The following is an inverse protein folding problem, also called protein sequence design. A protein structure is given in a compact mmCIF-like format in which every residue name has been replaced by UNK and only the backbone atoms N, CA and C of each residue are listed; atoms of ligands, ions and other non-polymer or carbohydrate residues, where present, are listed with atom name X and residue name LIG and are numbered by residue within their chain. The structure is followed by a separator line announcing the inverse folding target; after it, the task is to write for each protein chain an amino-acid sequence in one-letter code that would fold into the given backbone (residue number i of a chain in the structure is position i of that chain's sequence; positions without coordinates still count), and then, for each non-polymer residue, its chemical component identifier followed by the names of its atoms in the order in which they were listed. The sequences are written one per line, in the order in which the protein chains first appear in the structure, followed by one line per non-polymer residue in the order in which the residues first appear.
data_IF_943841892524
#
_entry.id   IF_943841892524
#
_cell.length_a   1.000
_cell.length_b   1.000
_cell.length_c   1.000
_cell.angle_alpha   90.00
_cell.angle_beta   90.00
_cell.angle_gamma   90.00
#
_symmetry.space_group_name_H-M   'P 1'
#
loop_
_entity.id
_entity.type
_entity.pdbx_description
1 polymer ?
#
# COMPACT_ATOMS: atom_id res chain seq x y z
N UNK A 1 10.95 -12.06 12.70
CA UNK A 1 9.60 -12.41 11.42
C UNK A 1 10.53 -11.28 10.17
N UNK A 2 10.97 -11.86 9.36
CA UNK A 2 11.66 -11.41 8.10
C UNK A 2 10.50 -11.05 7.01
N UNK A 3 10.11 -10.77 6.05
CA UNK A 3 9.32 -10.42 4.88
C UNK A 3 8.81 -11.71 4.52
N UNK A 4 9.31 -13.17 4.37
CA UNK A 4 9.28 -13.95 3.37
C UNK A 4 8.45 -14.86 4.71
N UNK A 5 7.95 -15.16 5.72
CA UNK A 5 7.15 -15.60 6.88
C UNK A 5 6.20 -14.70 6.69
N UNK A 6 6.28 -13.18 6.83
CA UNK A 6 5.23 -12.20 6.53
C UNK A 6 4.64 -12.58 5.58
N UNK A 7 4.96 -13.24 3.79
CA UNK A 7 4.09 -13.44 3.01
C UNK A 7 3.44 -14.85 2.67
N UNK A 8 4.31 -15.94 3.70
CA UNK A 8 3.44 -17.08 3.78
C UNK A 8 2.39 -16.57 4.77
N UNK A 9 2.42 -16.15 5.84
CA UNK A 9 1.19 -15.96 6.57
C UNK A 9 -0.16 -14.82 6.05
N UNK A 10 0.43 -14.14 4.80
CA UNK A 10 -0.78 -13.23 3.78
C UNK A 10 -1.13 -14.14 3.01
N UNK A 11 -0.56 -15.57 2.39
CA UNK A 11 -1.23 -15.88 1.74
C UNK A 11 -2.33 -16.82 2.36
N UNK A 12 -2.17 -17.02 3.76
CA UNK A 12 -3.23 -17.41 4.23
C UNK A 12 -4.92 -16.68 4.82
N UNK A 13 -5.99 -16.95 4.18
CA UNK A 13 -7.26 -16.21 4.08
C UNK A 13 -8.11 -16.92 5.19
N UNK A 14 -8.10 -17.01 6.57
CA UNK A 14 -8.69 -17.46 7.50
C UNK A 14 -9.17 -16.19 8.52
N UNK A 15 -10.43 -16.64 8.81
CA UNK A 15 -10.67 -15.51 10.04
C UNK A 15 -9.82 -15.14 11.32
N UNK A 16 -9.53 -13.71 11.34
CA UNK A 16 -8.66 -13.31 12.52
C UNK A 16 -9.17 -14.24 13.75
N UNK A 17 -10.48 -14.34 14.06
CA UNK A 17 -10.41 -14.92 15.74
C UNK A 17 -10.39 -16.60 15.58
N UNK A 18 -9.66 -17.04 14.34
CA UNK A 18 -9.22 -18.44 14.06
C UNK A 18 -7.57 -18.50 13.75
N UNK A 19 -7.44 -17.78 13.67
CA UNK A 19 -5.91 -17.88 13.43
C UNK A 19 -4.53 -18.70 14.70
N UNK A 20 -5.36 -18.40 15.74
CA UNK A 20 -4.77 -19.05 17.09
C UNK A 20 -4.76 -20.54 16.65
N UNK A 21 -6.28 -21.33 16.87
CA UNK A 21 -6.15 -22.52 16.10
C UNK A 21 -5.34 -22.98 14.49
N UNK A 22 -5.37 -21.95 13.55
CA UNK A 22 -4.75 -22.59 12.80
C UNK A 22 -3.13 -22.52 12.85
N UNK A 23 -2.14 -21.55 13.86
CA UNK A 23 -1.29 -21.26 14.01
C UNK A 23 -0.51 -22.45 14.75
N UNK A 24 -1.35 -23.20 15.80
CA UNK A 24 -1.50 -24.88 16.77
C UNK A 24 -1.53 -25.85 15.55
N UNK A 25 -2.24 -26.04 14.12
CA UNK A 25 -1.88 -27.20 13.52
C UNK A 25 -0.87 -27.08 12.56
N UNK A 26 -0.65 -25.66 12.48
CA UNK A 26 0.98 -25.84 11.64
C UNK A 26 1.93 -26.42 13.18
N UNK A 27 2.02 -25.59 14.15
CA UNK A 27 3.15 -26.24 15.13
C UNK A 27 2.67 -27.75 15.40
N UNK A 28 1.49 -28.10 15.45
CA UNK A 28 1.06 -29.66 15.61
C UNK A 28 2.07 -30.43 14.30
N UNK A 29 1.85 -29.77 13.18
CA UNK A 29 2.15 -30.84 11.95
C UNK A 29 3.98 -30.52 12.06
N UNK A 30 4.45 -29.28 12.21
CA UNK A 30 5.59 -29.30 12.15
C UNK A 30 6.44 -30.37 13.35
N UNK A 31 5.56 -30.80 14.90
CA UNK A 31 6.48 -31.01 15.74
C UNK A 31 6.34 -32.69 15.51
N UNK A 32 5.27 -33.21 14.84
CA UNK A 32 5.24 -34.66 14.63
C UNK A 32 5.88 -35.10 13.20
N UNK A 33 6.59 -33.73 12.48
CA UNK A 33 6.83 -34.08 10.74
C UNK A 33 8.74 -34.33 11.20
N UNK A 34 9.15 -34.06 12.08
CA UNK A 34 10.85 -34.23 12.66
C UNK A 34 11.74 -33.56 11.88
N UNK A 35 11.47 -32.25 10.93
CA UNK A 35 11.61 -31.43 10.01
C UNK A 35 11.71 -31.84 8.50
N UNK A 36 11.10 -32.75 8.88
CA UNK A 36 10.45 -33.36 7.12
C UNK A 36 9.61 -32.51 6.03
N UNK A 37 9.71 -31.90 4.95
CA UNK A 37 9.08 -31.40 4.69
C UNK A 37 7.52 -32.36 3.87
N UNK A 38 7.66 -33.42 3.18
CA UNK A 38 6.94 -34.66 3.22
C UNK A 38 6.17 -35.39 4.02
N UNK A 39 6.35 -35.08 5.00
CA UNK A 39 5.81 -35.60 6.26
C UNK A 39 4.65 -34.50 7.23
N UNK A 40 5.55 -33.38 7.02
CA UNK A 40 4.21 -32.13 7.75
C UNK A 40 3.47 -31.82 6.39
N UNK A 41 3.70 -31.68 5.18
CA UNK A 41 2.88 -31.55 4.18
C UNK A 41 1.38 -32.29 4.10
N UNK A 42 1.99 -33.76 4.72
CA UNK A 42 0.89 -34.52 4.43
C UNK A 42 0.13 -34.05 5.81
N UNK A 43 0.83 -34.52 7.56
CA UNK A 43 -0.10 -33.98 8.36
C UNK A 43 -0.55 -33.01 8.18
N UNK A 44 0.02 -31.68 7.93
CA UNK A 44 -0.62 -30.63 7.77
C UNK A 44 -2.57 -30.91 6.96
N UNK A 45 -2.15 -31.07 5.95
CA UNK A 45 -3.21 -32.02 4.83
C UNK A 45 -4.49 -32.50 5.88
N UNK A 46 -3.78 -33.21 6.28
CA UNK A 46 -4.68 -34.56 7.13
C UNK A 46 -5.31 -33.94 8.58
N UNK A 47 -4.62 -33.27 9.18
CA UNK A 47 -5.00 -31.92 10.06
C UNK A 47 -6.16 -30.70 9.96
N UNK A 48 -5.53 -29.88 8.52
CA UNK A 48 -6.45 -28.87 8.78
C UNK A 48 -7.55 -28.81 7.63
N UNK A 49 -8.42 -30.57 7.73
CA UNK A 49 -9.53 -30.58 6.77
C UNK A 49 -11.21 -29.65 7.40
N UNK A 50 -11.91 -29.40 6.52
CA UNK A 50 -12.98 -28.68 6.61
C UNK A 50 -12.35 -27.17 6.52
N UNK A 51 -12.42 -26.41 7.80
CA UNK A 51 -12.81 -24.38 7.33
C UNK A 51 -11.24 -24.33 6.97
N UNK A 52 -10.27 -25.14 7.51
CA UNK A 52 -8.69 -24.65 6.97
C UNK A 52 -8.07 -25.57 5.91
N UNK A 53 -9.19 -25.99 5.04
CA UNK A 53 -8.27 -27.01 4.08
C UNK A 53 -7.66 -25.64 2.84
N UNK A 54 -8.70 -24.91 2.82
CA UNK A 54 -7.84 -24.22 1.44
C UNK A 54 -6.78 -23.40 2.19
N UNK A 55 -7.12 -22.71 3.23
CA UNK A 55 -5.71 -21.91 3.91
C UNK A 55 -4.38 -23.12 3.74
N UNK A 56 -4.59 -24.49 4.35
CA UNK A 56 -3.36 -25.66 4.05
C UNK A 56 -2.98 -25.52 2.76
N UNK A 57 -3.61 -25.67 1.78
CA UNK A 57 -3.16 -25.77 0.46
C UNK A 57 -2.07 -24.42 0.01
N UNK A 58 -2.84 -23.23 -0.08
CA UNK A 58 -2.47 -22.52 0.13
C UNK A 58 -1.10 -21.72 0.79
N UNK A 59 -0.77 -21.82 2.04
CA UNK A 59 0.09 -21.81 2.76
C UNK A 59 1.52 -23.06 2.52
N UNK A 60 0.81 -24.42 2.05
CA UNK A 60 1.78 -25.30 1.33
C UNK A 60 2.55 -25.15 0.12
N UNK A 61 1.71 -24.19 -0.30
CA UNK A 61 1.86 -24.16 -2.22
C UNK A 61 3.35 -23.18 -1.79
N UNK A 62 2.88 -21.65 -1.20
CA UNK A 62 3.79 -20.67 -0.94
C UNK A 62 5.41 -21.24 -0.51
N UNK A 63 5.11 -21.92 0.88
CA UNK A 63 6.18 -22.57 1.43
C UNK A 63 7.28 -23.53 0.72
N UNK A 64 6.49 -24.25 -0.56
CA UNK A 64 7.16 -25.50 -1.67
C UNK A 64 7.79 -24.61 -2.44
N UNK A 65 7.90 -23.05 -2.61
CA UNK A 65 8.38 -22.00 -3.34
C UNK A 65 9.42 -21.17 -2.38
N UNK A 66 9.21 -21.27 -1.85
CA UNK A 66 9.93 -20.33 -0.49
C UNK A 66 10.61 -21.13 0.74
N UNK A 67 11.65 -22.04 0.29
CA UNK A 67 12.18 -22.51 1.67
C UNK A 67 11.88 -23.43 2.08
N UNK A 68 10.36 -24.21 1.99
CA UNK A 68 9.62 -25.68 2.52
C UNK A 68 9.91 -25.20 3.84
N UNK A 69 10.30 -26.89 4.59
CA UNK A 69 10.94 -26.70 5.77
C UNK A 69 11.65 -25.34 6.88
N UNK A 70 12.65 -24.89 6.06
CA UNK A 70 13.48 -23.39 6.65
C UNK A 70 12.06 -22.91 7.23
N UNK A 71 11.29 -22.29 5.95
CA UNK A 71 10.13 -21.27 6.17
C UNK A 71 9.18 -21.84 7.27
N UNK A 72 8.71 -23.05 7.39
CA UNK A 72 8.18 -23.33 8.44
C UNK A 72 8.75 -23.51 10.03
N UNK A 73 10.40 -23.48 10.19
CA UNK A 73 11.11 -23.24 10.87
C UNK A 73 11.07 -22.05 11.72
N UNK A 74 10.78 -21.22 10.69
CA UNK A 74 10.99 -19.90 10.91
C UNK A 74 9.58 -19.29 11.54
N UNK A 75 8.12 -19.56 10.45
CA UNK A 75 7.34 -19.19 11.06
C UNK A 75 7.22 -20.04 13.00
N UNK A 76 7.88 -21.07 12.92
CA UNK A 76 7.29 -22.11 14.22
C UNK A 76 8.23 -20.98 14.95
N UNK A 77 9.27 -20.73 14.75
CA UNK A 77 10.06 -19.94 16.40
C UNK A 77 9.47 -18.70 16.50
N UNK A 78 8.15 -17.70 15.44
CA UNK A 78 7.37 -16.39 15.43
C UNK A 78 6.35 -16.85 16.56
N UNK A 79 6.23 -18.06 16.43
CA UNK A 79 3.97 -17.91 16.73
C UNK A 79 3.93 -17.52 18.06
N UNK A 80 4.72 -17.32 19.22
CA UNK A 80 4.10 -16.42 20.05
C UNK A 80 3.49 -15.46 19.88
N UNK A 81 3.54 -14.83 19.12
CA UNK A 81 2.98 -13.50 18.44
C UNK A 81 2.52 -13.07 17.31
N UNK A 82 2.32 -14.44 16.17
CA UNK A 82 1.13 -14.45 15.19
C UNK A 82 0.04 -14.42 15.28
N UNK A 83 -0.60 -14.80 16.62
CA UNK A 83 -1.48 -14.91 16.13
C UNK A 83 -2.65 -13.54 16.75
N UNK A 84 -1.56 -12.57 17.09
CA UNK A 84 -2.23 -11.06 17.50
C UNK A 84 -1.76 -10.28 16.29
N UNK A 85 -0.61 -10.81 15.92
CA UNK A 85 -0.01 -9.70 14.54
C UNK A 85 -0.59 -10.64 13.04
N UNK A 86 -1.65 -11.61 13.22
CA UNK A 86 -2.26 -11.85 11.67
C UNK A 86 -2.87 -10.74 11.66
N UNK A 87 -4.06 -10.14 12.15
CA UNK A 87 -4.76 -9.43 11.53
C UNK A 87 -4.12 -8.09 10.54
N UNK A 88 -3.01 -8.12 11.28
CA UNK A 88 -2.44 -6.62 10.33
C UNK A 88 -1.10 -6.94 9.91
N UNK A 89 -0.79 -7.92 9.48
CA UNK A 89 -0.20 -8.82 8.01
C UNK A 89 -0.53 -8.83 7.22
N UNK A 90 -2.52 -9.60 7.70
CA UNK A 90 -3.16 -9.57 6.67
C UNK A 90 -3.78 -8.15 5.80
N UNK A 91 -3.97 -7.17 6.79
CA UNK A 91 -3.90 -6.03 6.66
C UNK A 91 -3.55 -5.03 5.40
N UNK A 92 -1.69 -5.59 5.89
CA UNK A 92 -0.60 -5.00 4.79
C UNK A 92 -0.58 -5.67 3.54
N UNK A 93 -0.80 -6.35 3.76
CA UNK A 93 -0.44 -8.13 2.90
C UNK A 93 -1.61 -7.93 1.58
N UNK A 94 -3.17 -7.68 2.16
CA UNK A 94 -3.92 -7.53 1.99
C UNK A 94 -3.65 -6.68 0.21
N UNK A 95 -2.79 -5.39 0.12
CA UNK A 95 -2.72 -4.32 -0.74
C UNK A 95 -3.93 -3.11 -0.13
N UNK A 96 -3.91 -2.19 -0.41
CA UNK A 96 -4.90 -1.19 -0.04
C UNK A 96 -5.84 -1.33 -0.87
N UNK A 97 -7.42 -1.92 -1.07
CA UNK A 97 -8.20 -1.52 -1.64
C UNK A 97 -8.22 -0.06 -2.93
N UNK A 98 -7.61 0.58 -2.54
CA UNK A 98 -6.74 1.57 -3.25
C UNK A 98 -5.95 1.29 -4.34
N UNK A 99 -4.98 0.45 -4.15
CA UNK A 99 -4.11 -0.25 -4.81
C UNK A 99 -4.78 -1.32 -6.12
N UNK A 100 -5.77 -2.40 -5.51
CA UNK A 100 -6.74 -2.21 -6.41
C UNK A 100 -7.35 -1.85 -7.18
N UNK A 101 -8.01 -0.96 -7.17
CA UNK A 101 -8.54 0.70 -7.79
C UNK A 101 -7.50 0.77 -8.87
N UNK A 102 -6.45 1.65 -8.90
CA UNK A 102 -4.79 1.96 -9.15
C UNK A 102 -4.86 0.74 -10.49
N UNK A 103 -4.27 -0.27 -10.02
CA UNK A 103 -4.06 -1.59 -10.87
C UNK A 103 -5.00 -2.07 -11.99
N UNK A 104 -6.88 -1.60 -11.64
CA UNK A 104 -7.45 -2.90 -12.34
C UNK A 104 -8.19 -1.27 -13.21
N UNK A 105 -8.45 -0.32 -12.70
CA UNK A 105 -8.97 0.94 -13.70
C UNK A 105 -7.79 2.25 -13.85
N UNK A 106 -6.47 2.20 -13.18
CA UNK A 106 -5.45 2.81 -13.58
C UNK A 106 -4.94 2.59 -15.41
N UNK A 107 -4.97 2.07 -15.18
CA UNK A 107 -4.85 1.56 -17.07
C UNK A 107 -5.95 1.66 -18.15
N UNK A 108 -6.83 2.16 -17.62
CA UNK A 108 -8.17 2.37 -18.39
C UNK A 108 -8.67 4.20 -18.25
N UNK A 109 -7.35 4.45 -17.79
CA UNK A 109 -7.46 5.76 -17.26
C UNK A 109 -7.01 6.77 -19.09
N UNK A 110 -6.58 5.73 -19.87
CA UNK A 110 -6.30 6.00 -21.03
C UNK A 110 -7.81 6.92 -21.89
N UNK A 111 -8.75 6.54 -21.10
CA UNK A 111 -10.33 7.15 -21.39
C UNK A 111 -10.38 8.58 -21.10
N UNK A 112 -10.07 9.51 -19.72
CA UNK A 112 -9.79 11.01 -19.30
C UNK A 112 -9.15 11.61 -20.43
N UNK A 113 -9.08 12.75 -20.56
CA UNK A 113 -8.36 13.34 -21.21
C UNK A 113 -7.84 14.45 -20.59
N UNK A 114 -7.79 14.20 -19.08
CA UNK A 114 -7.33 15.53 -18.57
C UNK A 114 -8.14 17.11 -18.44
N UNK A 115 -9.53 17.10 -18.95
CA UNK A 115 -10.32 17.88 -19.59
C UNK A 115 -11.07 18.12 -18.26
N UNK A 116 -11.57 19.29 -17.45
CA UNK A 116 -12.55 19.90 -16.83
C UNK A 116 -13.62 19.24 -16.73
N UNK A 117 -14.58 19.40 -18.23
CA UNK A 117 -15.87 18.84 -18.19
C UNK A 117 -16.08 17.28 -18.45
N UNK A 118 -14.96 15.79 -18.85
CA UNK A 118 -14.54 15.02 -18.49
C UNK A 118 -13.94 14.46 -16.81
N UNK A 119 -14.34 15.84 -16.28
CA UNK A 119 -13.64 14.79 -14.77
C UNK A 119 -15.09 13.99 -13.82
N UNK A 120 -16.09 15.08 -13.98
CA UNK A 120 -16.89 14.15 -13.18
C UNK A 120 -17.58 12.68 -13.58
N UNK A 121 -17.65 12.42 -15.30
CA UNK A 121 -17.74 11.70 -15.96
C UNK A 121 -16.79 10.59 -15.37
N UNK A 122 -15.44 10.69 -15.40
CA UNK A 122 -14.43 9.87 -15.28
C UNK A 122 -14.16 9.28 -13.66
N UNK A 123 -14.55 10.23 -12.12
CA UNK A 123 -14.75 9.71 -11.00
C UNK A 123 -16.11 8.95 -11.11
N UNK A 124 -17.26 9.47 -11.51
CA UNK A 124 -18.94 9.04 -11.38
C UNK A 124 -18.10 7.37 -11.78
N UNK A 125 -17.89 7.07 -13.05
CA UNK A 125 -17.02 5.92 -13.44
C UNK A 125 -16.59 4.96 -12.78
N UNK A 126 -15.44 5.62 -12.12
CA UNK A 126 -14.04 4.86 -11.07
C UNK A 126 -15.36 4.62 -10.22
N UNK A 127 -15.77 5.49 -9.48
CA UNK A 127 -16.75 4.73 -8.41
C UNK A 127 -17.84 3.96 -8.53
N UNK A 128 -18.52 3.90 -9.50
CA UNK A 128 -19.53 3.10 -10.07
C UNK A 128 -18.87 1.58 -10.54
N UNK A 129 -17.89 1.33 -10.71
CA UNK A 129 -16.47 0.24 -11.63
C UNK A 129 -16.21 -0.43 -10.32
N UNK A 130 -15.33 0.42 -9.26
CA UNK A 130 -15.30 -0.13 -7.79
C UNK A 130 -16.03 -0.98 -7.26
N UNK A 131 -17.62 -0.05 -6.76
CA UNK A 131 -18.39 -0.32 -6.11
C UNK A 131 -19.00 -1.78 -6.65
N UNK A 132 -18.75 -1.89 -8.47
CA UNK A 132 -19.35 -3.18 -8.87
C UNK A 132 -18.21 -4.67 -8.46
N UNK A 133 -17.41 -3.95 -8.22
CA UNK A 133 -16.21 -5.05 -7.67
C UNK A 133 -16.40 -5.52 -6.62
N UNK A 134 -16.00 -4.44 -5.76
CA UNK A 134 -16.31 -4.57 -3.88
C UNK A 134 -16.62 -3.10 -3.25
N UNK A 135 -17.79 -3.33 -2.41
CA UNK A 135 -17.93 -2.13 -1.56
C UNK A 135 -16.66 -1.43 -0.75
N UNK A 136 -15.70 -2.26 -0.67
CA UNK A 136 -14.16 -1.51 -0.15
C UNK A 136 -13.58 -0.92 -1.20
N UNK A 137 -13.54 -1.34 -2.04
CA UNK A 137 -12.97 -0.45 -3.45
C UNK A 137 -13.76 0.73 -3.51
N UNK A 138 -14.80 1.11 -3.45
CA UNK A 138 -15.44 2.05 -3.49
C UNK A 138 -15.48 2.87 -2.28
N UNK A 139 -15.23 2.41 -1.16
CA UNK A 139 -15.10 3.41 -0.21
C UNK A 139 -13.58 3.78 -0.32
N UNK A 140 -12.35 3.01 -0.61
CA UNK A 140 -10.91 3.61 -1.03
C UNK A 140 -11.09 4.76 -2.16
N UNK A 141 -12.12 4.67 -3.25
CA UNK A 141 -11.83 5.37 -4.86
C UNK A 141 -12.72 6.57 -3.96
N UNK A 142 -13.75 6.35 -3.54
CA UNK A 142 -14.30 7.39 -2.65
C UNK A 142 -13.65 8.53 -2.05
N UNK A 143 -12.50 7.96 -0.66
CA UNK A 143 -12.10 8.96 -0.22
C UNK A 143 -10.84 9.28 -0.88
N UNK A 144 -10.24 8.89 -1.54
CA UNK A 144 -9.28 9.37 -2.46
C UNK A 144 -9.36 10.41 -3.39
N UNK A 145 -10.65 10.53 -4.43
CA UNK A 145 -11.11 11.59 -5.15
C UNK A 145 -11.98 12.21 -4.76
N UNK A 146 -12.54 12.12 -4.20
CA UNK A 146 -13.61 13.33 -3.61
C UNK A 146 -12.79 14.15 -3.17
N UNK A 147 -12.02 14.50 -2.48
CA UNK A 147 -11.39 15.49 -1.87
C UNK A 147 -10.66 16.38 -3.12
N UNK A 148 -10.60 15.52 -4.32
CA UNK A 148 -10.06 16.69 -5.40
C UNK A 148 -11.07 17.32 -6.33
N UNK A 149 -12.50 16.99 -6.04
CA UNK A 149 -13.50 18.45 -6.61
C UNK A 149 -13.65 19.32 -6.22
N UNK A 150 -12.92 20.07 -5.47
CA UNK A 150 -12.31 21.30 -5.16
C UNK A 150 -11.06 21.63 -5.76
N UNK A 151 -10.07 20.81 -5.93
CA UNK A 151 -9.22 21.32 -6.15
C UNK A 151 -9.15 22.02 -8.24
N UNK A 152 -8.06 22.80 -8.20
CA UNK A 152 -8.02 23.16 -9.55
C UNK A 152 -7.42 21.92 -10.32
N UNK A 153 -7.48 21.66 -11.89
CA UNK A 153 -7.49 21.02 -12.58
C UNK A 153 -6.19 20.29 -12.46
N UNK A 154 -5.10 21.35 -12.64
CA UNK A 154 -3.92 21.07 -12.56
C UNK A 154 -3.23 20.48 -11.49
N UNK A 155 -3.62 20.55 -10.66
CA UNK A 155 -3.61 19.67 -9.03
C UNK A 155 -4.08 18.41 -9.21
N UNK A 156 -5.54 18.54 -9.20
CA UNK A 156 -6.05 17.14 -10.04
C UNK A 156 -5.24 15.88 -10.18
N UNK A 157 -4.91 16.53 -11.73
CA UNK A 157 -3.76 15.81 -12.60
C UNK A 157 -2.54 15.18 -11.82
N UNK A 158 -1.85 16.12 -11.22
CA UNK A 158 -0.94 15.98 -10.28
C UNK A 158 -1.16 15.13 -9.52
N UNK A 159 -2.22 14.80 -8.27
CA UNK A 159 -2.29 14.24 -7.14
C UNK A 159 -2.61 12.43 -8.09
N UNK A 160 -3.60 12.84 -8.78
CA UNK A 160 -3.36 11.76 -9.97
C UNK A 160 -2.66 10.81 -10.55
N UNK A 161 -1.74 11.18 -10.54
CA UNK A 161 -0.08 10.75 -11.30
C UNK A 161 0.36 10.38 -9.87
N UNK A 162 0.75 11.02 -8.71
CA UNK A 162 0.84 10.42 -7.91
C UNK A 162 0.27 9.40 -7.37
N UNK A 163 -0.87 9.06 -7.54
CA UNK A 163 -1.47 7.73 -6.83
C UNK A 163 -1.34 6.71 -7.65
N UNK A 164 -0.66 7.21 -9.18
CA UNK A 164 -0.10 5.83 -10.27
C UNK A 164 -1.03 6.21 -11.24
N UNK A 165 -1.46 6.91 -11.39
CA UNK A 165 -2.71 7.35 -12.89
C UNK A 165 -2.16 7.52 -13.96
N UNK A 166 -2.09 6.98 -15.12
CA UNK A 166 -1.63 7.99 -16.60
C UNK A 166 -2.61 8.76 -16.79
N UNK A 167 -2.35 10.08 -16.73
CA UNK A 167 -3.86 11.11 -17.80
C UNK A 167 -3.00 11.78 -18.90
N UNK A 168 -3.40 11.49 -19.96
CA UNK A 168 -3.21 12.28 -21.46
C UNK A 168 -3.85 13.62 -21.77
N UNK A 169 -3.30 14.61 -20.61
CA UNK A 169 -3.84 15.85 -21.13
C UNK A 169 -3.25 16.15 -21.91
N UNK A 170 -3.60 17.34 -22.62
CA UNK A 170 -2.83 18.25 -23.79
C UNK A 170 -2.12 18.86 -23.00
N UNK A 171 -0.81 19.22 -23.79
CA UNK A 171 0.21 20.29 -23.35
C UNK A 171 -0.29 21.15 -22.77
N UNK A 172 -0.35 21.98 -23.75
CA UNK A 172 -1.46 23.50 -23.15
C UNK A 172 -1.79 23.41 -21.80
N UNK A 173 -2.80 22.14 -21.55
CA UNK A 173 -3.18 22.09 -20.18
C UNK A 173 -2.61 21.70 -18.84
N UNK A 174 -1.32 20.83 -19.47
CA UNK A 174 -0.65 20.66 -18.21
C UNK A 174 0.81 21.77 -18.73
N UNK A 175 1.00 22.86 -19.75
CA UNK A 175 1.96 23.85 -19.56
C UNK A 175 1.43 24.90 -18.97
N UNK A 176 -0.25 25.10 -18.44
CA UNK A 176 -0.59 26.52 -17.70
C UNK A 176 0.16 26.04 -15.94
N UNK A 177 1.30 25.33 -16.04
CA UNK A 177 2.20 25.27 -14.61
C UNK A 177 3.90 25.46 -14.78
N UNK A 178 4.10 25.91 -16.68
CA UNK A 178 5.13 26.29 -16.48
C UNK A 178 6.16 27.82 -15.43
N UNK A 179 5.23 28.15 -15.23
CA UNK A 179 5.00 29.39 -13.85
C UNK A 179 4.63 29.58 -13.10
N UNK A 180 4.22 28.59 -12.42
CA UNK A 180 3.82 28.39 -10.73
C UNK A 180 4.70 26.92 -10.63
N UNK A 181 5.24 27.58 -9.97
CA UNK A 181 6.35 26.24 -8.91
C UNK A 181 5.67 25.17 -8.02
N UNK A 182 6.24 24.09 -7.85
CA UNK A 182 5.13 22.65 -7.51
C UNK A 182 5.47 23.33 -6.00
N UNK A 183 4.62 22.91 -5.06
CA UNK A 183 4.89 23.19 -3.79
C UNK A 183 6.05 22.46 -3.28
N UNK A 184 6.95 21.24 -3.86
CA UNK A 184 8.63 20.69 -3.58
C UNK A 184 9.45 21.66 -4.18
N UNK A 185 9.14 22.54 -5.07
CA UNK A 185 9.79 23.18 -6.07
C UNK A 185 9.96 25.12 -4.75
N UNK A 186 8.86 25.01 -4.42
CA UNK A 186 8.54 26.22 -3.72
C UNK A 186 10.02 26.12 -2.30
N UNK A 187 9.22 24.63 -1.56
CA UNK A 187 10.43 24.59 -0.49
C UNK A 187 11.44 24.50 -0.57
N UNK A 188 12.19 24.14 -1.61
CA UNK A 188 13.67 23.44 -2.15
C UNK A 188 14.40 25.24 -2.48
N UNK A 189 13.06 26.18 -2.92
CA UNK A 189 13.77 27.72 -3.32
C UNK A 189 13.70 28.60 -2.11
N UNK A 190 12.44 28.56 -1.17
CA UNK A 190 12.60 28.89 0.33
C UNK A 190 13.80 28.03 1.27
N UNK A 191 14.25 26.87 1.16
CA UNK A 191 15.24 26.18 1.63
C UNK A 191 16.50 26.66 1.26
N UNK A 192 17.04 27.06 -0.02
CA UNK A 192 17.85 27.49 -0.58
C UNK A 192 18.27 28.85 -0.13
N UNK A 193 17.23 29.47 0.13
CA UNK A 193 17.13 31.55 0.57
C UNK A 193 17.42 31.14 2.22
N UNK A 194 17.18 30.31 2.76
CA UNK A 194 17.01 30.22 3.71
C UNK A 194 18.63 29.84 4.42
N UNK A 195 18.73 28.83 3.61
CA UNK A 195 20.51 28.20 3.64
C UNK A 195 21.61 29.81 3.51
N UNK A 196 20.89 30.34 2.67
CA UNK A 196 21.94 31.76 1.63
C UNK A 196 22.21 32.85 3.17
N UNK A 197 21.11 32.65 4.32
CA UNK A 197 21.22 33.51 5.45
C UNK A 197 21.41 33.33 6.33
N UNK A 198 21.87 31.79 6.49
CA UNK A 198 22.69 31.55 7.89
C UNK A 198 23.91 30.81 7.35
N UNK A 199 24.66 31.91 8.01
CA UNK A 199 26.11 31.57 7.64
C UNK A 199 26.45 30.04 8.83
N UNK A 200 27.36 29.30 7.79
CA UNK A 200 27.55 27.95 8.35
C UNK A 200 26.59 27.24 7.55
N UNK A 201 26.08 27.04 7.14
CA UNK A 201 24.70 26.27 6.10
C UNK A 201 25.13 24.96 5.83
N UNK A 202 26.79 25.28 5.38
CA UNK A 202 27.97 24.18 4.48
C UNK A 202 27.77 22.94 5.45
N UNK A 203 27.66 22.95 6.46
CA UNK A 203 27.78 22.19 7.96
C UNK A 203 26.79 21.18 8.25
N UNK A 204 25.30 21.67 7.77
CA UNK A 204 24.19 20.85 7.97
C UNK A 204 23.93 19.48 7.73
N UNK A 205 23.83 18.75 8.77
CA UNK A 205 23.67 17.29 8.29
C UNK A 205 22.31 16.90 7.55
N UNK A 206 22.02 15.61 6.58
CA UNK A 206 20.55 15.64 5.86
C UNK A 206 19.18 15.49 6.97
N UNK A 207 19.25 14.72 8.48
CA UNK A 207 18.54 15.50 9.21
C UNK A 207 17.93 16.84 9.58
N UNK A 208 19.30 17.69 9.81
CA UNK A 208 19.02 19.06 10.00
C UNK A 208 18.09 19.65 8.73
N UNK A 209 18.58 19.28 7.14
CA UNK A 209 18.01 20.23 6.21
C UNK A 209 16.47 19.39 5.90
N UNK A 210 16.01 18.08 6.32
CA UNK A 210 15.03 17.61 6.26
C UNK A 210 13.83 17.99 6.97
N UNK A 211 14.60 18.03 8.11
CA UNK A 211 13.88 19.08 9.79
C UNK A 211 13.32 20.42 9.31
N UNK A 212 14.25 20.80 8.42
CA UNK A 212 14.17 22.50 7.59
C UNK A 212 13.18 22.80 6.91
N UNK A 213 13.21 21.54 6.27
CA UNK A 213 11.94 21.48 4.75
C UNK A 213 10.89 21.16 5.58
N UNK A 214 10.72 20.41 6.36
CA UNK A 214 9.51 20.13 7.42
C UNK A 214 8.85 21.59 7.58
N UNK A 215 9.73 22.66 8.70
CA UNK A 215 9.71 23.71 8.74
C UNK A 215 8.86 24.72 8.29
N UNK A 216 9.66 25.06 7.10
CA UNK A 216 9.34 25.43 5.96
C UNK A 216 7.64 24.75 4.89
N UNK A 217 7.74 23.86 4.97
CA UNK A 217 6.34 23.06 4.62
C UNK A 217 5.04 23.81 5.94
N UNK A 218 5.61 23.64 7.09
CA UNK A 218 4.48 24.01 7.94
C UNK A 218 4.02 25.45 7.92
N UNK A 219 5.33 26.32 7.72
CA UNK A 219 5.14 27.75 7.48
C UNK A 219 4.13 28.09 6.53
N UNK A 220 4.70 27.73 5.30
CA UNK A 220 3.94 27.62 3.69
C UNK A 220 2.43 27.52 4.37
N UNK A 221 1.86 26.67 4.42
CA UNK A 221 0.81 25.61 5.08
C UNK A 221 0.06 26.54 6.00
N UNK A 222 0.99 27.35 6.95
CA UNK A 222 -0.10 28.70 7.75
C UNK A 222 -0.33 29.77 7.15
N UNK A 223 0.27 30.35 6.50
CA UNK A 223 0.28 31.62 5.14
C UNK A 223 -1.01 31.52 4.04
N UNK A 224 -1.13 30.16 3.49
CA UNK A 224 -2.41 29.57 2.90
C UNK A 224 -3.62 29.96 3.66
N UNK A 225 -3.47 29.46 4.80
CA UNK A 225 -5.02 29.87 5.34
C UNK A 225 -5.12 30.59 6.74
N UNK A 226 -4.99 31.50 6.00
CA UNK A 226 -5.15 33.08 6.58
C UNK A 226 -5.65 34.18 5.70
#
# INVERSE_FOLDING_TARGET
MDAETRNAIAVVDIDPGQAGEWFDLVNDAHSASDDDWDAFSDQLRSTAGGAFGAAAEAFLEYAAEHGRIELVNDLVQDLPELPSAYAVIREQAAGSPWDDVVQQFGPSWAGWDGSEEGWAQFRDWTYSSANAQDPGMYAAAYEKLDPLNGRPLAERINQLTEFGFTVNAPADQQADNAGIPSMSEIIEESLTEALQEVPGSEELTPEELDQLRAEIADELAREDAG
#
